data_IF_640080580822
#
_entry.id   IF_640080580822
#
_cell.length_a   1.000
_cell.length_b   1.000
_cell.length_c   1.000
_cell.angle_alpha   90.00
_cell.angle_beta   90.00
_cell.angle_gamma   90.00
#
_symmetry.space_group_name_H-M   'P 1'
#
loop_
_entity.id
_entity.type
_entity.pdbx_description
1 polymer ?
#
# COMPACT_ATOMS: atom_id res chain seq x y z
N UNK A 1 27.61 -2.27 35.25
CA UNK A 1 26.63 -2.77 33.84
C UNK A 1 26.57 -3.85 33.30
N UNK A 2 27.01 -4.70 34.27
CA UNK A 2 26.78 -6.57 33.91
C UNK A 2 25.56 -7.04 33.95
N UNK A 3 24.09 -6.64 34.07
CA UNK A 3 23.15 -6.64 34.12
C UNK A 3 22.15 -7.19 33.03
N UNK A 4 22.44 -6.50 31.91
CA UNK A 4 21.67 -6.20 30.65
C UNK A 4 21.78 -7.78 29.69
N UNK A 5 23.24 -8.21 30.19
CA UNK A 5 23.51 -9.42 29.10
C UNK A 5 23.42 -10.98 29.49
N UNK A 6 22.28 -11.20 30.91
CA UNK A 6 21.86 -12.53 31.13
C UNK A 6 20.70 -12.57 30.85
N UNK A 7 19.44 -11.24 30.67
CA UNK A 7 18.18 -11.83 30.26
C UNK A 7 17.98 -12.64 28.95
N UNK A 8 18.69 -13.34 28.40
CA UNK A 8 17.88 -13.79 27.26
C UNK A 8 18.92 -15.34 27.18
N UNK A 9 19.58 -15.99 27.99
CA UNK A 9 20.21 -17.29 28.32
C UNK A 9 19.06 -17.81 29.11
N UNK A 10 18.39 -19.30 28.55
CA UNK A 10 17.85 -19.91 29.12
C UNK A 10 18.68 -21.13 30.21
N UNK A 11 18.05 -21.36 31.04
CA UNK A 11 18.95 -22.30 32.21
C UNK A 11 18.84 -23.25 31.27
N UNK A 12 20.05 -23.89 31.40
CA UNK A 12 20.23 -25.78 30.86
C UNK A 12 19.18 -26.25 31.55
N UNK A 13 18.54 -26.93 30.46
CA UNK A 13 16.77 -27.93 30.74
C UNK A 13 17.62 -29.05 30.28
N UNK A 14 16.67 -29.88 30.96
CA UNK A 14 16.97 -31.62 30.26
C UNK A 14 16.09 -32.50 29.45
N UNK A 15 16.34 -32.90 28.43
CA UNK A 15 14.35 -34.34 28.18
C UNK A 15 14.33 -34.57 29.53
N UNK A 16 12.54 -34.42 29.55
CA UNK A 16 11.75 -35.21 30.32
C UNK A 16 11.92 -34.50 31.98
N UNK A 17 12.76 -33.15 32.00
CA UNK A 17 12.33 -32.69 33.19
C UNK A 17 11.57 -31.76 33.46
N UNK A 18 10.94 -32.18 34.51
CA UNK A 18 9.79 -31.17 35.58
C UNK A 18 9.63 -29.75 35.12
N UNK A 19 8.88 -29.20 34.89
CA UNK A 19 8.84 -27.57 34.89
C UNK A 19 7.73 -26.98 35.80
N UNK A 20 7.92 -26.22 37.28
CA UNK A 20 6.67 -25.59 37.22
C UNK A 20 6.64 -23.97 36.76
N UNK A 21 5.73 -24.42 36.17
CA UNK A 21 4.99 -22.46 35.93
C UNK A 21 4.53 -21.14 37.30
N UNK A 22 5.39 -20.00 36.83
CA UNK A 22 4.62 -19.02 38.21
C UNK A 22 3.38 -18.47 37.62
N UNK A 23 3.51 -17.99 36.66
CA UNK A 23 2.32 -17.47 35.43
C UNK A 23 2.30 -17.87 33.71
N UNK A 24 1.61 -17.94 33.53
CA UNK A 24 1.37 -17.90 31.64
C UNK A 24 0.11 -17.01 31.65
N UNK A 25 0.43 -16.74 30.06
CA UNK A 25 -0.12 -15.41 29.43
C UNK A 25 -0.82 -15.63 28.37
N UNK A 26 -2.34 -15.90 27.84
CA UNK A 26 -2.41 -15.88 26.63
C UNK A 26 -2.90 -14.09 26.47
N UNK A 27 -2.26 -14.00 25.29
CA UNK A 27 -2.80 -12.29 25.32
C UNK A 27 -3.21 -12.35 23.88
N UNK A 28 -4.21 -11.82 23.35
CA UNK A 28 -5.19 -11.74 22.48
C UNK A 28 -4.36 -10.64 21.21
N UNK A 29 -4.03 -11.13 19.98
CA UNK A 29 -3.13 -10.36 18.87
C UNK A 29 -4.17 -10.36 17.72
N UNK A 30 -3.79 -8.92 16.63
CA UNK A 30 -4.11 -8.47 15.53
C UNK A 30 -2.89 -8.81 14.89
N UNK A 31 -3.63 -9.31 13.58
CA UNK A 31 -2.70 -9.36 12.28
C UNK A 31 -2.34 -7.74 12.05
N UNK A 32 -1.60 -7.69 11.51
CA UNK A 32 -1.24 -6.04 10.84
C UNK A 32 -1.12 -6.21 9.51
N UNK A 33 -1.76 -4.60 9.18
CA UNK A 33 -1.87 -4.48 7.15
C UNK A 33 -0.31 -4.36 6.76
N UNK A 34 0.40 -4.54 5.66
CA UNK A 34 1.73 -3.86 5.15
C UNK A 34 2.04 -2.36 5.80
N UNK A 35 2.56 -2.04 6.26
CA UNK A 35 3.30 -0.27 6.55
C UNK A 35 2.85 -0.27 5.13
N UNK A 36 2.34 1.10 5.07
CA UNK A 36 2.54 2.16 3.73
C UNK A 36 3.84 2.65 3.57
N UNK A 37 3.55 3.28 1.86
CA UNK A 37 4.82 3.79 1.84
C UNK A 37 5.37 5.04 2.37
N UNK A 38 7.04 5.26 2.58
CA UNK A 38 7.71 6.28 2.80
C UNK A 38 8.06 6.69 1.52
N UNK A 39 8.71 7.64 0.86
CA UNK A 39 9.02 8.20 -0.01
C UNK A 39 10.30 6.88 -0.45
N UNK A 40 11.16 6.84 0.79
CA UNK A 40 12.50 6.07 0.66
C UNK A 40 12.02 4.68 -0.03
N UNK A 41 11.24 3.91 0.69
CA UNK A 41 10.82 2.32 0.47
C UNK A 41 10.11 2.44 -0.79
N UNK A 42 8.78 3.73 -1.19
CA UNK A 42 8.98 3.37 -2.37
C UNK A 42 9.48 3.50 -3.74
N UNK A 43 10.36 4.74 -2.91
CA UNK A 43 11.77 4.36 -4.64
C UNK A 43 12.70 2.85 -4.43
N UNK A 44 12.77 2.28 -3.26
CA UNK A 44 13.22 0.91 -2.97
C UNK A 44 12.15 0.29 -3.65
N UNK A 45 10.90 0.10 -3.85
CA UNK A 45 9.95 -0.39 -4.28
C UNK A 45 9.87 -0.60 -6.10
N UNK A 46 9.56 0.45 -6.25
CA UNK A 46 10.28 1.15 -7.63
C UNK A 46 11.49 0.31 -8.59
N UNK A 47 12.58 0.28 -8.02
CA UNK A 47 13.50 0.22 -7.55
C UNK A 47 13.70 -1.52 -8.47
N UNK A 48 13.35 -2.15 -7.39
CA UNK A 48 13.13 -3.75 -6.82
C UNK A 48 11.99 -4.42 -8.20
N UNK A 49 11.03 -3.72 -8.76
CA UNK A 49 10.31 -3.92 -9.95
C UNK A 49 10.75 -3.58 -11.46
N UNK A 50 11.76 -2.81 -11.13
CA UNK A 50 12.96 -2.03 -12.57
C UNK A 50 11.60 -0.83 -13.21
N UNK A 51 11.31 -0.67 -12.08
CA UNK A 51 10.24 0.77 -13.10
C UNK A 51 11.32 1.99 -12.34
N UNK A 52 11.50 2.88 -13.60
CA UNK A 52 11.86 4.17 -13.65
C UNK A 52 13.89 3.84 -13.55
N UNK A 53 14.42 4.80 -13.32
CA UNK A 53 15.87 4.77 -13.50
C UNK A 53 16.11 6.26 -11.93
N UNK A 54 17.46 5.81 -11.54
CA UNK A 54 17.57 6.52 -10.18
C UNK A 54 17.34 8.21 -10.38
N UNK A 55 17.47 8.75 -11.92
CA UNK A 55 17.29 10.05 -11.90
C UNK A 55 15.62 10.43 -12.60
N UNK A 56 15.03 9.49 -12.64
CA UNK A 56 13.35 10.19 -12.84
C UNK A 56 12.42 9.65 -11.80
N UNK A 57 13.33 8.89 -10.35
CA UNK A 57 12.22 8.21 -9.13
C UNK A 57 11.51 9.59 -8.77
N UNK A 58 12.70 10.81 -8.19
CA UNK A 58 12.54 11.82 -7.61
C UNK A 58 11.11 12.71 -7.85
N UNK A 59 11.12 12.78 -9.62
CA UNK A 59 10.70 13.71 -10.37
C UNK A 59 9.08 12.49 -10.52
N UNK A 60 9.29 11.36 -10.44
CA UNK A 60 7.70 10.83 -11.05
C UNK A 60 7.04 11.18 -9.36
N UNK A 61 7.74 10.85 -8.19
CA UNK A 61 7.15 11.07 -6.89
C UNK A 61 6.73 12.31 -7.01
N UNK A 62 7.31 13.28 -6.78
CA UNK A 62 7.15 14.85 -7.15
C UNK A 62 5.74 14.84 -7.94
N UNK A 63 5.45 14.42 -8.74
CA UNK A 63 3.93 15.13 -10.02
C UNK A 63 3.45 14.22 -9.32
N UNK A 64 3.57 12.54 -8.68
CA UNK A 64 1.81 12.14 -8.28
C UNK A 64 1.53 13.09 -7.07
N UNK A 65 2.40 13.63 -6.03
CA UNK A 65 1.69 14.73 -4.98
C UNK A 65 1.77 16.22 -5.36
N UNK A 66 2.23 16.47 -7.09
CA UNK A 66 1.87 17.93 -7.12
C UNK A 66 0.78 18.31 -7.07
N UNK A 67 0.25 19.63 -6.66
CA UNK A 67 -0.55 20.20 -6.24
C UNK A 67 -1.98 20.03 -7.50
N UNK A 68 -1.89 20.39 -8.60
CA UNK A 68 -2.39 19.72 -10.07
C UNK A 68 -3.35 18.93 -10.14
N UNK A 69 -2.57 17.57 -9.58
CA UNK A 69 -2.68 15.77 -9.74
C UNK A 69 -3.24 15.18 -8.35
N UNK A 70 -2.34 15.75 -7.27
CA UNK A 70 -2.85 15.59 -6.03
C UNK A 70 -3.44 14.13 -5.90
N UNK A 71 -2.82 12.93 -6.68
CA UNK A 71 -3.02 11.52 -6.33
C UNK A 71 -2.52 10.39 -5.36
N UNK A 72 -1.26 11.21 -4.85
CA UNK A 72 -0.82 10.75 -3.12
C UNK A 72 -0.71 12.24 -2.82
N UNK A 73 -0.78 12.39 -1.38
CA UNK A 73 -0.93 12.71 -0.11
C UNK A 73 0.45 12.34 0.96
N UNK A 74 1.17 13.13 1.32
CA UNK A 74 2.01 12.91 2.76
C UNK A 74 0.98 12.67 3.56
N UNK A 75 1.00 12.49 4.59
CA UNK A 75 0.33 12.41 5.83
C UNK A 75 0.56 11.79 7.07
N UNK A 76 0.45 12.25 8.21
CA UNK A 76 0.39 11.65 9.68
C UNK A 76 -0.89 11.23 10.09
N UNK A 77 -1.07 10.26 10.66
CA UNK A 77 -2.56 9.82 11.21
C UNK A 77 -1.99 9.12 12.78
N UNK A 78 -3.02 9.58 14.24
CA UNK A 78 -2.73 9.35 14.83
C UNK A 78 -3.04 8.11 15.39
N UNK A 79 -3.92 7.26 15.13
CA UNK A 79 -4.04 6.27 15.45
C UNK A 79 -5.75 6.08 15.86
N UNK A 80 -6.29 4.84 16.06
CA UNK A 80 -7.64 4.68 17.45
C UNK A 80 -6.85 3.92 18.42
N UNK A 81 -7.39 3.87 19.60
CA UNK A 81 -7.58 2.71 20.40
C UNK A 81 -8.22 1.68 20.14
N UNK A 82 -7.81 0.71 21.04
CA UNK A 82 -8.57 -0.80 20.24
C UNK A 82 -7.95 -1.59 21.68
N UNK A 83 -9.32 -2.21 22.03
CA UNK A 83 -8.91 -3.08 23.03
C UNK A 83 -8.86 -4.43 22.89
N UNK A 84 -7.96 -5.35 23.48
CA UNK A 84 -7.34 -6.67 23.80
C UNK A 84 -7.59 -7.09 24.72
N UNK A 85 -7.54 -8.27 25.01
CA UNK A 85 -8.09 -9.74 25.80
C UNK A 85 -6.81 -10.38 26.37
N UNK A 86 -6.45 -10.07 27.82
CA UNK A 86 -5.35 -10.64 28.18
C UNK A 86 -5.96 -12.11 29.04
N UNK A 87 -5.34 -13.19 29.09
CA UNK A 87 -6.18 -14.09 30.11
C UNK A 87 -4.69 -14.89 30.49
N UNK A 88 -4.81 -14.73 31.70
CA UNK A 88 -3.50 -14.88 33.26
C UNK A 88 -3.90 -15.97 33.98
N UNK A 89 -3.25 -17.32 33.88
CA UNK A 89 -3.21 -18.18 34.54
C UNK A 89 -1.88 -18.62 35.37
N UNK A 90 -2.03 -18.60 37.37
CA UNK A 90 -1.25 -17.99 38.20
C UNK A 90 -1.27 -19.37 38.41
N UNK A 91 0.27 -19.86 39.20
CA UNK A 91 0.50 -21.23 39.54
C UNK A 91 -0.71 -21.43 40.96
N UNK A 92 -1.19 -20.97 41.38
CA UNK A 92 -2.18 -21.35 42.49
C UNK A 92 -3.36 -21.91 41.72
N UNK A 93 -3.60 -22.18 40.54
CA UNK A 93 -4.96 -22.37 39.32
C UNK A 93 -5.61 -20.93 39.20
N UNK A 94 -5.53 -19.67 39.66
CA UNK A 94 -6.51 -18.69 39.39
C UNK A 94 -6.48 -18.12 38.20
N UNK A 95 -7.34 -18.35 37.27
CA UNK A 95 -7.77 -17.19 36.18
C UNK A 95 -7.93 -16.42 36.54
N UNK A 96 -7.51 -14.64 35.92
CA UNK A 96 -7.74 -13.63 35.96
C UNK A 96 -8.00 -13.20 34.05
N UNK A 97 -8.97 -12.37 34.22
CA UNK A 97 -9.23 -11.79 32.70
C UNK A 97 -9.47 -10.56 32.28
N UNK A 98 -8.27 -9.95 31.65
CA UNK A 98 -8.21 -8.29 31.69
C UNK A 98 -8.34 -7.59 30.36
N UNK A 99 -8.95 -6.44 30.35
CA UNK A 99 -9.42 -5.92 29.42
C UNK A 99 -8.01 -4.68 29.17
N UNK A 100 -7.11 -4.83 28.20
CA UNK A 100 -6.19 -3.91 27.64
C UNK A 100 -6.39 -2.74 27.17
N UNK A 101 -5.92 -1.66 26.78
CA UNK A 101 -5.98 -0.89 25.29
C UNK A 101 -4.79 -0.85 24.49
N UNK A 102 -4.36 -0.82 23.42
CA UNK A 102 -3.87 -0.20 22.65
C UNK A 102 -4.20 0.55 21.62
N UNK A 103 -2.85 1.85 21.47
CA UNK A 103 -3.09 2.66 20.19
C UNK A 103 -2.84 1.81 18.90
N UNK A 104 -3.50 1.85 18.56
CA UNK A 104 -3.12 1.23 16.82
C UNK A 104 -3.47 2.20 15.42
N UNK A 105 -2.55 1.90 14.46
CA UNK A 105 -2.98 2.50 13.03
C UNK A 105 -1.86 3.89 13.12
N UNK A 106 -1.19 4.08 13.79
CA UNK A 106 -0.31 5.29 14.13
C UNK A 106 0.74 5.12 12.93
N UNK A 107 0.75 6.09 12.54
CA UNK A 107 1.72 6.48 11.16
C UNK A 107 2.21 7.58 10.77
N UNK A 108 3.55 7.89 10.55
CA UNK A 108 4.33 9.11 10.42
C UNK A 108 4.61 9.18 9.32
N UNK A 109 4.06 10.63 8.48
CA UNK A 109 5.43 10.91 7.43
C UNK A 109 4.74 9.50 6.22
N UNK A 110 3.67 9.17 5.83
CA UNK A 110 3.56 8.10 4.96
C UNK A 110 2.75 8.56 3.64
N UNK A 111 3.30 7.84 2.34
CA UNK A 111 1.86 8.16 1.14
C UNK A 111 0.59 7.65 1.33
N UNK A 112 -0.15 8.09 1.32
CA UNK A 112 -1.51 8.16 0.82
C UNK A 112 -2.16 8.19 -0.43
N UNK A 113 -3.40 6.88 -1.40
CA UNK A 113 -3.54 7.60 -2.16
C UNK A 113 -4.34 8.23 -1.75
N UNK A 114 -4.97 9.48 -2.55
CA UNK A 114 -6.69 10.16 -2.54
C UNK A 114 -7.20 9.71 -3.45
N UNK A 115 -8.98 10.24 -3.43
CA UNK A 115 -10.09 9.50 -3.74
C UNK A 115 -9.55 9.76 -5.03
N UNK A 116 -8.74 10.91 -5.88
CA UNK A 116 -8.55 10.85 -6.98
C UNK A 116 -7.46 10.36 -8.15
N UNK A 117 -6.75 10.01 -6.80
CA UNK A 117 -5.80 8.76 -7.34
C UNK A 117 -6.18 7.60 -7.82
N UNK A 118 -7.26 7.14 -6.63
CA UNK A 118 -7.84 5.74 -6.94
C UNK A 118 -9.04 5.69 -7.93
N UNK A 119 -9.56 6.61 -8.40
CA UNK A 119 -10.36 7.38 -9.44
C UNK A 119 -9.64 6.72 -10.87
N UNK A 120 -8.25 7.81 -10.73
CA UNK A 120 -7.83 7.72 -11.71
C UNK A 120 -6.85 6.27 -12.00
N UNK A 121 -6.30 5.78 -10.96
CA UNK A 121 -6.18 4.51 -10.73
C UNK A 121 -6.96 3.13 -11.76
N UNK A 122 -8.13 3.25 -11.04
CA UNK A 122 -9.57 2.31 -11.70
C UNK A 122 -9.58 2.49 -13.27
N UNK A 123 -9.54 3.76 -13.61
CA UNK A 123 -9.64 4.18 -14.85
C UNK A 123 -8.93 3.90 -15.91
N UNK A 124 -7.63 4.09 -15.47
CA UNK A 124 -6.40 3.70 -15.75
C UNK A 124 -6.51 1.93 -15.94
N UNK A 125 -6.61 0.99 -14.92
CA UNK A 125 -6.44 -0.24 -15.32
C UNK A 125 -7.82 -0.86 -16.13
N UNK A 126 -8.73 -0.13 -15.89
CA UNK A 126 -9.80 -1.02 -16.75
C UNK A 126 -9.71 -0.61 -18.37
N UNK A 127 -8.95 0.57 -18.51
CA UNK A 127 -8.74 0.90 -20.24
C UNK A 127 -7.14 0.53 -20.49
N UNK A 128 -6.43 0.73 -20.24
CA UNK A 128 -5.07 0.69 -20.40
C UNK A 128 -4.31 -0.37 -19.50
N UNK A 129 -4.54 -1.22 -19.65
CA UNK A 129 -4.09 -2.06 -18.45
C UNK A 129 -2.45 -2.52 -19.09
N UNK A 130 -2.38 -3.50 -20.40
CA UNK A 130 -0.99 -3.35 -20.43
C UNK A 130 0.15 -2.42 -20.28
N UNK A 131 -0.52 -0.55 -20.33
CA UNK A 131 0.83 -0.01 -19.85
C UNK A 131 0.54 0.32 -18.12
N UNK A 132 -0.43 -0.18 -17.74
CA UNK A 132 -0.23 0.04 -16.20
C UNK A 132 0.03 -1.60 -15.81
N UNK A 133 0.61 -2.45 -16.10
CA UNK A 133 0.99 -3.87 -15.80
C UNK A 133 3.05 -2.93 -15.62
N UNK A 134 3.08 -3.59 -14.51
CA UNK A 134 4.77 -3.23 -14.17
C UNK A 134 5.72 -3.75 -14.42
N UNK A 135 5.49 -4.99 -15.43
CA UNK A 135 6.55 -5.28 -16.95
C UNK A 135 6.61 -4.73 -17.76
N UNK A 136 5.74 -3.42 -18.00
CA UNK A 136 5.62 -2.70 -19.26
C UNK A 136 6.71 -1.14 -18.88
N UNK A 137 6.58 -0.86 -17.61
CA UNK A 137 7.88 0.13 -18.04
C UNK A 137 9.05 -0.39 -17.98
N UNK A 138 9.42 -1.90 -16.95
CA UNK A 138 10.32 -2.17 -17.02
C UNK A 138 10.62 -2.76 -18.01
N UNK A 139 10.15 -3.20 -19.21
CA UNK A 139 10.85 -3.77 -20.91
C UNK A 139 10.83 -2.84 -21.47
N UNK A 140 9.73 -1.05 -21.41
CA UNK A 140 10.37 0.14 -22.25
C UNK A 140 11.65 0.64 -21.46
N UNK A 141 12.48 0.69 -20.22
CA UNK A 141 13.57 0.90 -20.21
C UNK A 141 14.70 0.05 -20.24
N UNK A 142 14.20 -1.19 -20.51
CA UNK A 142 15.71 -2.45 -21.08
C UNK A 142 15.43 -1.86 -22.56
N UNK A 143 14.55 -1.68 -23.14
CA UNK A 143 14.53 -1.44 -24.72
C UNK A 143 14.66 0.13 -24.88
N UNK A 144 15.13 1.20 -23.71
CA UNK A 144 15.83 1.88 -24.13
C UNK A 144 16.99 2.29 -23.86
N UNK A 145 17.80 0.98 -23.12
CA UNK A 145 19.39 0.68 -23.01
C UNK A 145 19.75 0.05 -24.58
N UNK A 146 19.07 -0.61 -24.97
CA UNK A 146 19.06 -1.35 -26.11
C UNK A 146 19.35 -0.63 -27.78
N UNK A 147 18.53 1.29 -27.29
CA UNK A 147 18.42 1.94 -28.46
C UNK A 147 20.28 2.77 -27.86
N UNK A 148 20.06 3.24 -26.23
CA UNK A 148 21.20 3.97 -26.37
C UNK A 148 22.58 3.21 -26.48
N UNK A 149 22.30 1.60 -26.81
CA UNK A 149 23.61 0.98 -27.27
C UNK A 149 23.67 0.63 -28.48
N UNK A 150 22.99 1.45 -29.27
CA UNK A 150 22.86 0.75 -30.36
C UNK A 150 22.19 -0.27 -31.10
N UNK A 151 21.77 -1.08 -30.51
CA UNK A 151 21.04 -2.63 -30.76
C UNK A 151 19.87 -2.76 -31.21
N UNK A 152 18.70 -1.57 -30.79
CA UNK A 152 17.34 -1.64 -31.39
C UNK A 152 17.59 -0.11 -31.73
N UNK A 153 16.50 0.00 -33.07
CA UNK A 153 16.16 1.32 -33.56
C UNK A 153 14.77 1.95 -32.80
N UNK A 154 14.82 3.00 -32.51
CA UNK A 154 14.03 3.67 -31.51
C UNK A 154 12.70 4.04 -32.55
N UNK A 155 12.74 4.43 -33.94
CA UNK A 155 11.28 4.23 -34.87
C UNK A 155 10.58 3.48 -34.74
N UNK A 156 11.05 2.27 -35.10
CA UNK A 156 10.41 1.07 -35.28
C UNK A 156 10.26 0.73 -34.11
N UNK A 157 10.72 0.60 -32.53
CA UNK A 157 9.77 0.83 -31.38
C UNK A 157 9.17 1.18 -30.97
N UNK A 158 8.70 2.31 -31.44
CA UNK A 158 8.13 3.37 -30.67
C UNK A 158 7.05 3.70 -32.27
N UNK A 159 7.05 3.36 -33.39
CA UNK A 159 5.67 2.78 -34.62
C UNK A 159 5.25 1.50 -34.31
N UNK A 160 5.79 0.46 -33.20
CA UNK A 160 5.05 -0.58 -32.85
C UNK A 160 4.16 -0.60 -31.59
N UNK A 161 4.80 0.55 -30.61
CA UNK A 161 3.94 1.22 -29.65
C UNK A 161 2.74 2.34 -29.84
N UNK A 162 3.35 2.73 -30.90
CA UNK A 162 2.14 3.76 -30.86
C UNK A 162 1.07 3.09 -31.54
N UNK A 163 1.06 1.83 -32.56
CA UNK A 163 -0.40 1.90 -33.05
C UNK A 163 -1.43 1.58 -32.33
N UNK A 164 -0.82 0.28 -31.45
CA UNK A 164 -1.39 -0.22 -30.72
C UNK A 164 -2.01 0.45 -28.99
N UNK A 165 -1.43 1.50 -28.81
CA UNK A 165 -1.51 2.34 -28.21
C UNK A 165 -2.60 3.59 -28.39
N UNK A 166 -2.46 4.20 -29.58
CA UNK A 166 -2.94 5.16 -30.19
C UNK A 166 -5.09 4.68 -30.48
N UNK A 167 -4.76 3.46 -31.01
CA UNK A 167 -6.20 2.68 -30.87
C UNK A 167 -7.13 2.90 -29.95
N UNK A 168 -6.10 1.89 -28.73
CA UNK A 168 -6.80 1.91 -27.46
C UNK A 168 -7.38 3.31 -26.84
N UNK A 169 -6.60 4.28 -27.08
CA UNK A 169 -7.05 5.59 -26.70
C UNK A 169 -8.21 6.14 -27.63
N UNK A 170 -8.25 5.79 -28.80
CA UNK A 170 -9.12 6.10 -29.42
C UNK A 170 -10.67 5.88 -29.28
N UNK A 171 -10.35 4.02 -28.98
CA UNK A 171 -11.90 3.33 -28.71
C UNK A 171 -11.93 3.70 -26.68
N UNK A 172 -11.09 4.21 -26.41
CA UNK A 172 -11.25 4.43 -24.92
C UNK A 172 -12.38 5.92 -25.02
N UNK A 173 -11.75 6.97 -25.57
CA UNK A 173 -12.23 8.37 -26.19
C UNK A 173 -13.84 7.80 -26.63
N UNK A 174 -14.14 6.86 -27.65
CA UNK A 174 -14.94 6.45 -28.21
C UNK A 174 -16.37 5.53 -26.99
N UNK A 175 -15.95 5.28 -26.27
CA UNK A 175 -16.52 3.89 -25.58
C UNK A 175 -16.87 4.35 -24.38
N UNK A 176 -15.53 4.71 -23.56
CA UNK A 176 -15.44 4.81 -21.92
C UNK A 176 -16.44 6.12 -21.59
N UNK A 177 -17.40 5.48 -20.56
CA UNK A 177 -17.96 6.64 -19.96
C UNK A 177 -17.09 7.41 -18.81
N UNK A 178 -17.26 8.85 -18.42
CA UNK A 178 -16.62 9.64 -18.37
C UNK A 178 -16.37 8.95 -16.53
N UNK A 179 -15.25 9.20 -16.00
CA UNK A 179 -14.65 8.42 -14.83
C UNK A 179 -15.34 9.49 -14.24
N UNK A 180 -16.41 9.10 -13.38
CA UNK A 180 -17.07 9.81 -12.44
C UNK A 180 -16.46 9.44 -11.21
N UNK A 181 -16.13 10.15 -9.73
CA UNK A 181 -15.68 10.05 -8.79
C UNK A 181 -17.01 9.55 -7.74
N UNK A 182 -17.86 9.22 -7.81
CA UNK A 182 -19.00 9.06 -7.71
C UNK A 182 -19.47 7.35 -6.89
N UNK A 183 -19.86 7.51 -5.59
CA UNK A 183 -19.92 6.55 -5.12
C UNK A 183 -20.98 6.49 -4.16
N UNK A 184 -21.98 5.38 -4.75
CA UNK A 184 -23.07 5.34 -3.89
C UNK A 184 -23.20 4.69 -2.52
N UNK A 185 -23.62 5.81 -1.69
CA UNK A 185 -23.56 5.05 -0.32
C UNK A 185 -24.82 4.38 0.16
N UNK A 186 -25.80 4.21 -0.72
CA UNK A 186 -27.46 3.51 -0.39
C UNK A 186 -28.48 4.15 -1.17
N UNK A 187 -29.72 3.66 -0.64
CA UNK A 187 -30.97 4.87 -0.56
C UNK A 187 -31.82 5.16 0.85
N UNK A 188 -32.07 6.49 0.81
CA UNK A 188 -32.81 6.86 1.68
C UNK A 188 -33.49 6.47 1.65
N UNK A 189 -34.26 5.69 2.69
CA UNK A 189 -34.91 4.72 3.22
C UNK A 189 -36.46 5.72 3.59
N UNK A 190 -36.90 6.73 3.42
CA UNK A 190 -38.26 7.24 3.44
C UNK A 190 -38.53 7.97 1.83
N UNK A 191 -37.85 8.77 0.73
CA UNK A 191 -37.93 8.72 -0.12
C UNK A 191 -37.69 7.80 -1.46
N UNK A 192 -36.75 6.96 -1.29
CA UNK A 192 -36.15 5.52 -2.02
C UNK A 192 -34.85 6.20 -2.88
N UNK A 193 -34.92 7.41 -2.93
CA UNK A 193 -33.50 8.11 -3.91
C UNK A 193 -32.13 7.50 -3.65
N UNK A 194 -31.29 7.10 -4.72
CA UNK A 194 -30.46 6.85 -4.14
C UNK A 194 -29.62 7.95 -3.29
N UNK A 195 -28.98 7.95 -3.07
CA UNK A 195 -27.95 8.73 -1.74
C UNK A 195 -26.15 8.23 -2.29
N UNK A 196 -25.78 9.55 -2.44
CA UNK A 196 -24.62 9.31 -3.53
C UNK A 196 -23.32 10.35 -2.77
N UNK A 197 -22.10 10.06 -3.10
CA UNK A 197 -21.00 11.47 -2.51
C UNK A 197 -20.80 11.80 -3.97
N UNK A 198 -20.02 12.58 -4.47
CA UNK A 198 -19.36 13.03 -5.52
C UNK A 198 -18.11 13.92 -5.68
N UNK A 199 -16.96 13.71 -6.35
CA UNK A 199 -16.20 14.33 -6.58
C UNK A 199 -16.44 15.38 -7.29
N UNK A 200 -16.61 17.07 -6.42
CA UNK A 200 -16.47 18.16 -7.13
C UNK A 200 -15.29 18.97 -7.58
N UNK A 201 -15.04 19.47 -8.81
CA UNK A 201 -13.99 20.74 -8.82
C UNK A 201 -14.35 21.75 -7.85
N UNK A 202 -13.41 22.66 -6.97
CA UNK A 202 -13.62 23.50 -6.21
C UNK A 202 -12.32 23.99 -7.21
#
# INVERSE_FOLDING_TARGET
NDDEDTKGMLPPLREGQALSFTVMTAKERFTKAAARFTEATLVKKLEELGIGRPSTYASTIGKIMEVGRGYVVKDSREGTDRQFQTITLSSDDSIAETQNTERTGVVKNRLFSTDMGIVVTDFLEKHFDNIMNFGFTKEMEERFDLIASGKENWVEMLEGFYHSFHNTVLETIEKADRASGERILGKDPETGKTVLVRMTKF
#
